data_IF_346499482457
#
_entry.id   IF_346499482457
#
_cell.length_a   1.000
_cell.length_b   1.000
_cell.length_c   1.000
_cell.angle_alpha   90.00
_cell.angle_beta   90.00
_cell.angle_gamma   90.00
#
_symmetry.space_group_name_H-M   'P 1'
#
loop_
_entity.id
_entity.type
_entity.pdbx_description
1 polymer ?
#
# COMPACT_ATOMS: atom_id res chain seq x y z
N UNK A 1 4.65 39.86 -15.93
CA UNK A 1 4.81 40.27 -14.16
C UNK A 1 4.08 38.76 -13.44
N UNK A 2 2.34 39.14 -13.07
CA UNK A 2 1.99 38.47 -12.10
C UNK A 2 1.96 37.01 -12.34
N UNK A 3 1.61 36.18 -13.55
CA UNK A 3 1.40 35.17 -14.17
C UNK A 3 2.23 34.44 -13.59
N UNK A 4 3.87 35.00 -13.57
CA UNK A 4 4.88 34.26 -13.07
C UNK A 4 5.22 34.16 -11.93
N UNK A 5 4.86 35.72 -10.87
CA UNK A 5 4.48 35.24 -9.41
C UNK A 5 3.49 34.10 -9.37
N UNK A 6 2.48 33.89 -10.06
CA UNK A 6 1.52 33.28 -9.17
C UNK A 6 2.35 31.64 -9.90
N UNK A 7 2.19 30.90 -10.65
CA UNK A 7 3.17 30.21 -11.16
C UNK A 7 4.33 29.38 -10.32
N UNK A 8 5.39 30.68 -9.68
CA UNK A 8 6.61 30.36 -8.81
C UNK A 8 6.00 29.91 -7.73
N UNK A 9 4.63 30.74 -6.98
CA UNK A 9 4.23 30.72 -5.59
C UNK A 9 3.70 29.04 -5.17
N UNK A 10 2.85 28.91 -6.68
CA UNK A 10 2.26 27.56 -6.96
C UNK A 10 3.25 26.34 -6.20
N UNK A 11 4.07 26.75 -7.13
CA UNK A 11 5.08 25.28 -7.18
C UNK A 11 6.17 25.05 -6.07
N UNK A 12 5.67 26.37 -5.50
CA UNK A 12 6.90 26.22 -3.79
C UNK A 12 5.74 25.78 -3.25
N UNK A 13 4.23 25.81 -3.03
CA UNK A 13 3.50 25.65 -2.38
C UNK A 13 3.61 23.93 -2.19
N UNK A 14 3.23 23.14 -4.07
CA UNK A 14 3.49 21.80 -4.16
C UNK A 14 4.55 21.40 -3.32
N UNK A 15 5.38 22.05 -3.58
CA UNK A 15 6.87 21.28 -3.50
C UNK A 15 6.90 20.72 -1.44
N UNK A 16 6.06 22.08 -0.79
CA UNK A 16 6.34 22.02 0.35
C UNK A 16 5.33 20.91 0.66
N UNK A 17 4.23 20.94 0.16
CA UNK A 17 3.05 19.99 0.45
C UNK A 17 3.43 18.32 0.02
N UNK A 18 4.26 18.12 -0.82
CA UNK A 18 4.36 16.77 -1.27
C UNK A 18 5.76 16.35 -0.82
N UNK A 19 6.91 16.99 0.33
CA UNK A 19 7.73 16.78 1.43
C UNK A 19 6.84 16.55 2.71
N UNK A 20 6.05 17.92 2.93
CA UNK A 20 5.15 17.20 3.88
C UNK A 20 4.56 16.25 4.41
N UNK A 21 4.01 15.58 3.47
CA UNK A 21 3.09 14.34 2.96
C UNK A 21 4.04 13.40 3.01
N UNK A 22 5.19 13.10 2.50
CA UNK A 22 6.16 12.51 2.41
C UNK A 22 6.92 12.24 3.61
N UNK A 23 6.73 13.06 4.70
CA UNK A 23 7.39 12.94 6.01
C UNK A 23 6.26 12.08 6.74
N UNK A 24 4.91 12.68 6.38
CA UNK A 24 3.64 11.89 7.04
C UNK A 24 3.53 10.38 6.80
N UNK A 25 3.36 10.14 5.37
CA UNK A 25 3.01 8.95 5.05
C UNK A 25 4.42 7.51 5.97
N UNK A 26 5.64 8.56 5.70
CA UNK A 26 6.79 7.24 6.77
C UNK A 26 6.17 7.32 7.99
N UNK A 27 5.93 8.33 8.62
CA UNK A 27 5.38 8.07 10.45
C UNK A 27 4.42 7.57 10.04
N UNK A 28 3.10 7.48 9.27
CA UNK A 28 2.12 7.02 9.60
C UNK A 28 1.35 5.72 8.57
N UNK A 29 2.61 4.92 8.20
CA UNK A 29 2.58 4.10 7.04
C UNK A 29 1.57 4.17 6.20
N UNK A 30 0.68 5.33 6.10
CA UNK A 30 -0.76 5.19 5.31
C UNK A 30 -0.61 5.07 3.76
N UNK A 31 -0.80 4.49 3.13
CA UNK A 31 -0.99 4.12 1.78
C UNK A 31 -1.80 5.40 0.96
N UNK A 32 -2.67 5.98 1.34
CA UNK A 32 -3.56 6.94 1.38
C UNK A 32 -2.85 7.84 0.90
N UNK A 33 -1.81 8.61 1.82
CA UNK A 33 -0.79 9.87 2.21
C UNK A 33 0.13 9.44 0.99
N UNK A 34 0.41 8.07 0.93
CA UNK A 34 1.80 7.71 -0.14
C UNK A 34 0.82 7.79 -1.48
N UNK A 35 0.01 7.53 -1.67
CA UNK A 35 -0.61 7.59 -2.85
C UNK A 35 -0.79 9.36 -3.46
N UNK A 36 -1.55 10.45 -2.53
CA UNK A 36 -1.99 11.44 -3.15
C UNK A 36 -0.66 12.20 -3.13
N UNK A 37 0.60 12.24 -3.02
CA UNK A 37 1.99 12.62 -2.90
C UNK A 37 2.08 12.15 -4.26
N UNK A 38 2.15 10.89 -4.24
CA UNK A 38 2.26 10.05 -5.67
C UNK A 38 1.81 11.07 -6.99
N UNK A 39 0.55 11.45 -6.92
CA UNK A 39 -0.07 12.67 -7.32
C UNK A 39 0.11 13.95 -7.58
N UNK A 40 0.47 14.33 -6.79
CA UNK A 40 1.25 15.73 -6.69
C UNK A 40 2.75 16.10 -7.46
N UNK A 41 3.22 14.64 -7.43
CA UNK A 41 4.66 14.63 -7.71
C UNK A 41 4.23 13.96 -9.40
N UNK A 42 3.30 13.35 -9.99
CA UNK A 42 2.65 13.77 -11.11
C UNK A 42 2.31 14.69 -11.67
N UNK A 43 1.93 15.90 -11.44
CA UNK A 43 1.63 17.01 -11.64
C UNK A 43 2.54 18.30 -11.92
N UNK A 44 3.54 17.68 -10.80
CA UNK A 44 4.68 18.62 -10.82
C UNK A 44 5.74 18.66 -11.64
N UNK A 45 6.09 17.22 -12.03
CA UNK A 45 7.65 16.57 -12.65
C UNK A 45 7.30 17.48 -14.22
N UNK A 46 5.81 16.96 -14.81
CA UNK A 46 5.94 17.61 -16.11
C UNK A 46 5.60 19.08 -16.06
N UNK A 47 5.04 19.97 -15.18
CA UNK A 47 5.01 21.19 -15.06
C UNK A 47 6.34 21.88 -15.21
N UNK A 48 7.61 21.27 -14.01
CA UNK A 48 9.34 21.73 -13.67
C UNK A 48 9.54 21.42 -15.51
N UNK A 49 9.19 20.10 -15.91
CA UNK A 49 9.50 19.57 -17.40
C UNK A 49 9.20 20.48 -18.48
N UNK A 50 8.39 21.25 -18.60
CA UNK A 50 7.66 22.48 -19.51
C UNK A 50 8.41 23.62 -19.09
N UNK A 51 8.97 23.93 -17.78
CA UNK A 51 9.32 25.15 -17.82
C UNK A 51 10.62 24.90 -17.60
N UNK A 52 11.86 24.13 -17.62
CA UNK A 52 13.07 24.46 -17.93
C UNK A 52 13.04 23.62 -19.54
N UNK A 53 12.06 23.21 -20.58
CA UNK A 53 11.57 23.39 -21.61
C UNK A 53 11.91 23.93 -22.29
N UNK A 54 11.07 25.13 -22.11
CA UNK A 54 10.87 26.61 -22.25
C UNK A 54 12.45 27.56 -22.55
N UNK A 55 12.87 27.46 -21.29
CA UNK A 55 14.06 28.25 -20.92
C UNK A 55 15.16 27.74 -21.79
N UNK A 56 15.45 26.45 -22.07
CA UNK A 56 16.49 25.64 -22.93
C UNK A 56 16.49 26.26 -24.05
N UNK A 57 14.82 25.75 -24.68
CA UNK A 57 14.44 26.22 -25.81
C UNK A 57 14.65 27.63 -26.62
N UNK A 58 14.36 28.43 -25.55
CA UNK A 58 14.20 30.14 -25.75
C UNK A 58 16.23 30.38 -25.94
N UNK A 59 16.79 29.44 -25.07
CA UNK A 59 18.18 29.96 -24.46
C UNK A 59 18.85 29.35 -25.82
N UNK A 60 18.93 28.12 -26.30
CA UNK A 60 19.60 27.95 -27.29
C UNK A 60 19.42 27.28 -28.56
N UNK A 61 18.03 27.31 -28.87
CA UNK A 61 17.01 27.63 -30.48
C UNK A 61 16.44 26.52 -30.52
N UNK A 62 16.46 25.27 -29.59
CA UNK A 62 16.75 24.16 -29.94
C UNK A 62 14.53 23.56 -29.65
N UNK A 63 14.15 23.89 -30.75
CA UNK A 63 12.47 23.52 -31.06
C UNK A 63 12.07 22.08 -30.48
N UNK A 64 12.86 21.53 -30.59
CA UNK A 64 12.41 19.94 -30.59
C UNK A 64 12.68 19.33 -28.93
N UNK A 65 13.12 20.18 -28.31
CA UNK A 65 13.00 19.88 -26.40
C UNK A 65 12.07 19.40 -26.02
N UNK A 66 11.37 20.47 -26.10
CA UNK A 66 9.34 20.47 -25.96
C UNK A 66 8.45 19.04 -26.22
N UNK A 67 8.99 18.59 -27.27
CA UNK A 67 8.29 17.65 -27.37
C UNK A 67 8.95 16.13 -26.87
N UNK A 68 10.51 16.01 -26.39
CA UNK A 68 11.55 15.20 -25.76
C UNK A 68 10.77 15.16 -24.37
N UNK A 69 10.67 16.52 -23.82
CA UNK A 69 10.33 16.54 -22.33
C UNK A 69 8.74 15.84 -22.31
N UNK A 70 8.01 16.38 -22.83
CA UNK A 70 6.94 15.64 -22.98
C UNK A 70 6.57 14.60 -23.12
N UNK A 71 7.10 13.74 -24.30
CA UNK A 71 7.12 12.78 -24.12
C UNK A 71 7.68 11.94 -22.93
N UNK A 72 9.24 12.36 -22.43
CA UNK A 72 9.72 11.70 -21.37
C UNK A 72 8.79 11.75 -19.92
N UNK A 73 8.09 13.04 -20.02
CA UNK A 73 6.43 12.96 -18.86
C UNK A 73 5.45 12.73 -19.16
N UNK A 74 5.19 12.01 -20.07
CA UNK A 74 3.75 10.68 -20.56
C UNK A 74 4.43 9.60 -20.25
N UNK A 75 5.79 9.15 -20.38
CA UNK A 75 6.33 7.93 -20.34
C UNK A 75 5.98 7.26 -18.59
N UNK A 76 6.80 8.37 -17.98
CA UNK A 76 7.08 8.87 -16.75
C UNK A 76 5.28 8.26 -15.71
N UNK A 77 4.81 9.15 -16.59
CA UNK A 77 3.13 9.09 -15.87
C UNK A 77 2.10 7.76 -16.38
N UNK A 78 2.40 7.39 -17.23
CA UNK A 78 2.40 5.69 -18.18
C UNK A 78 2.77 4.42 -16.98
N UNK A 79 4.00 4.74 -17.04
CA UNK A 79 4.35 3.90 -15.83
C UNK A 79 3.93 3.79 -14.31
N UNK A 80 3.87 5.29 -13.84
CA UNK A 80 3.19 5.59 -12.45
C UNK A 80 2.16 4.72 -12.77
N UNK A 81 1.02 5.59 -13.41
CA UNK A 81 -0.32 4.80 -13.98
C UNK A 81 -0.58 3.24 -13.94
N UNK A 82 0.27 2.68 -14.43
CA UNK A 82 0.31 1.28 -15.05
C UNK A 82 0.22 0.49 -13.32
N UNK A 83 1.85 1.02 -12.58
CA UNK A 83 2.30 0.93 -11.28
C UNK A 83 0.95 0.65 -10.75
N UNK A 84 0.15 1.85 -10.10
CA UNK A 84 -1.15 2.11 -9.39
C UNK A 84 -2.31 1.40 -9.50
N UNK A 85 -2.50 0.99 -11.05
CA UNK A 85 -3.11 0.06 -11.60
C UNK A 85 -2.89 -1.37 -11.12
N UNK A 86 -1.67 -1.72 -11.37
CA UNK A 86 -1.54 -3.14 -10.83
C UNK A 86 -1.54 -3.25 -9.16
N UNK A 87 -1.30 -2.33 -8.29
CA UNK A 87 -1.65 -2.46 -6.95
C UNK A 87 -2.91 -2.22 -6.72
N UNK A 88 -4.15 -1.30 -7.21
CA UNK A 88 -5.36 -1.24 -7.52
C UNK A 88 -5.84 -3.20 -7.74
N UNK A 89 -5.37 -3.51 -8.43
CA UNK A 89 -5.73 -4.64 -9.29
C UNK A 89 -5.13 -5.73 -8.26
N UNK A 90 -4.02 -5.73 -7.80
CA UNK A 90 -3.88 -7.01 -6.48
C UNK A 90 -4.78 -6.73 -5.35
N UNK A 91 -5.20 -5.37 -5.25
CA UNK A 91 -6.10 -4.93 -3.32
C UNK A 91 -7.10 -5.92 -4.11
N UNK A 92 -8.08 -5.78 -5.46
CA UNK A 92 -9.34 -6.49 -5.57
C UNK A 92 -9.43 -7.82 -5.81
N UNK A 93 -7.86 -8.63 -6.05
CA UNK A 93 -7.68 -9.90 -6.46
C UNK A 93 -7.79 -10.47 -4.94
N UNK A 94 -8.43 -11.48 -4.53
CA UNK A 94 -8.01 -12.05 -3.10
C UNK A 94 -6.42 -12.78 -3.19
N UNK A 95 -5.67 -11.91 -2.62
CA UNK A 95 -4.21 -12.32 -2.49
C UNK A 95 -4.04 -12.88 -1.18
N UNK A 96 -3.66 -14.17 -1.11
CA UNK A 96 -2.99 -14.18 0.36
C UNK A 96 -2.10 -13.42 1.22
N UNK A 97 -2.39 -13.79 2.71
CA UNK A 97 -1.47 -12.99 3.74
C UNK A 97 -0.04 -13.29 3.60
N UNK A 98 0.76 -12.19 3.60
CA UNK A 98 2.24 -12.25 3.73
C UNK A 98 3.02 -14.03 3.90
N UNK A 99 4.17 -14.61 3.12
CA UNK A 99 4.50 -16.06 3.76
C UNK A 99 4.44 -16.15 5.37
N UNK A 100 4.94 -14.84 6.41
CA UNK A 100 5.36 -15.02 7.50
C UNK A 100 4.07 -15.24 8.21
N UNK A 101 3.14 -14.26 8.13
CA UNK A 101 1.92 -14.45 9.19
C UNK A 101 1.23 -15.39 8.59
N UNK A 102 1.29 -16.29 7.72
CA UNK A 102 0.58 -17.37 7.40
C UNK A 102 1.45 -18.45 8.34
N UNK A 103 2.50 -18.50 8.17
CA UNK A 103 3.26 -19.58 8.48
C UNK A 103 3.26 -19.47 10.61
N UNK A 104 3.81 -18.26 11.05
CA UNK A 104 3.54 -17.70 12.14
C UNK A 104 1.81 -18.03 12.79
N UNK A 105 0.43 -17.63 12.00
CA UNK A 105 -0.18 -18.44 12.14
C UNK A 105 -0.45 -19.85 12.96
N UNK A 106 0.03 -20.47 11.66
CA UNK A 106 0.20 -22.25 11.60
C UNK A 106 0.94 -22.44 12.57
N UNK A 107 1.90 -21.74 12.78
CA UNK A 107 2.81 -22.50 13.94
C UNK A 107 1.76 -22.16 15.52
N UNK A 108 1.32 -20.73 15.93
CA UNK A 108 0.28 -20.69 16.93
C UNK A 108 -0.47 -21.58 17.02
N UNK A 109 -1.50 -22.16 16.23
CA UNK A 109 -2.34 -23.17 15.82
C UNK A 109 -2.04 -24.66 16.43
N UNK A 110 -1.13 -24.71 15.94
CA UNK A 110 0.03 -26.39 16.15
C UNK A 110 0.00 -26.43 17.46
N UNK A 111 0.71 -25.31 18.18
CA UNK A 111 1.42 -25.54 19.77
C UNK A 111 0.24 -25.29 20.10
N UNK A 112 -0.47 -24.92 20.06
CA UNK A 112 -1.66 -24.53 21.08
C UNK A 112 -2.50 -25.67 22.07
N UNK A 113 -2.56 -25.05 23.13
CA UNK A 113 -2.89 -26.34 24.18
C UNK A 113 -4.66 -26.58 23.70
N UNK A 114 -4.60 -28.31 23.77
CA UNK A 114 -5.99 -28.77 23.34
C UNK A 114 -6.33 -28.94 22.04
N UNK A 115 -5.32 -28.11 21.25
CA UNK A 115 -5.31 -28.46 19.36
C UNK A 115 -4.24 -29.57 19.22
N UNK A 116 -4.93 -30.56 18.22
CA UNK A 116 -4.48 -31.68 17.55
C UNK A 116 -3.83 -32.24 16.94
N UNK A 117 -4.31 -30.78 15.94
CA UNK A 117 -4.15 -30.71 14.30
C UNK A 117 -4.95 -29.16 14.42
N UNK A 118 -4.61 -29.00 12.73
CA UNK A 118 -5.53 -27.72 12.10
C UNK A 118 -5.31 -28.10 10.73
N UNK A 119 -6.04 -27.67 9.79
CA UNK A 119 -6.06 -27.71 8.26
C UNK A 119 -6.78 -26.80 7.34
N UNK A 120 -6.90 -26.41 6.15
CA UNK A 120 -7.69 -25.76 5.43
C UNK A 120 -7.26 -24.18 6.39
N UNK A 121 -5.75 -23.87 6.31
CA UNK A 121 -5.18 -22.51 6.58
C UNK A 121 -5.76 -21.95 5.58
N UNK A 122 -6.32 -20.86 5.28
CA UNK A 122 -6.81 -19.50 4.62
C UNK A 122 -6.98 -18.26 4.84
N UNK A 123 -6.08 -17.63 3.73
CA UNK A 123 -5.88 -16.12 4.31
C UNK A 123 -6.39 -15.33 3.09
N UNK A 124 -6.83 -14.26 3.33
CA UNK A 124 -7.03 -13.05 2.28
C UNK A 124 -7.03 -11.90 3.23
N UNK A 125 -6.08 -10.57 2.30
CA UNK A 125 -5.97 -9.64 2.76
C UNK A 125 -6.43 -8.78 1.59
N UNK A 126 -7.35 -7.74 2.48
CA UNK A 126 -8.20 -6.86 1.94
C UNK A 126 -8.09 -5.37 2.66
N UNK A 127 -7.45 -4.62 1.55
CA UNK A 127 -6.75 -2.95 2.17
C UNK A 127 -5.91 -3.35 3.67
N UNK A 128 -6.04 -3.17 4.40
CA UNK A 128 -5.29 -3.34 6.00
C UNK A 128 -5.20 -4.42 6.55
N UNK A 129 -6.22 -5.02 6.25
CA UNK A 129 -6.84 -5.88 7.08
C UNK A 129 -6.33 -7.73 6.47
N UNK A 130 -6.30 -8.79 7.18
CA UNK A 130 -6.27 -10.26 6.72
C UNK A 130 -7.21 -10.83 7.59
N UNK A 131 -7.97 -11.33 6.54
CA UNK A 131 -8.95 -12.40 6.78
C UNK A 131 -8.24 -13.54 6.92
N UNK A 132 -8.62 -14.61 8.10
CA UNK A 132 -7.69 -15.51 8.60
C UNK A 132 -9.10 -16.52 9.06
N UNK A 133 -9.05 -17.88 8.12
CA UNK A 133 -9.73 -18.97 8.35
C UNK A 133 -8.97 -20.30 8.48
N UNK A 134 -9.61 -21.20 9.52
CA UNK A 134 -8.25 -22.39 9.67
C UNK A 134 -9.75 -23.11 10.68
N UNK A 135 -9.51 -24.61 10.28
CA UNK A 135 -9.81 -25.38 10.96
C UNK A 135 -9.36 -26.18 11.79
N UNK A 136 -10.00 -26.14 13.36
CA UNK A 136 -8.93 -26.72 14.23
C UNK A 136 -9.62 -27.92 14.67
N UNK A 137 -8.34 -28.84 14.62
CA UNK A 137 -9.15 -30.49 15.38
C UNK A 137 -8.71 -30.53 17.14
N UNK A 138 -9.97 -31.04 17.12
CA UNK A 138 -10.35 -31.45 19.39
C UNK A 138 -10.29 -32.11 19.21
N UNK A 139 -10.47 -32.97 20.62
CA UNK A 139 -11.22 -33.82 21.44
C UNK A 139 -12.30 -34.47 20.89
N UNK A 140 -12.98 -35.27 20.27
CA UNK A 140 -14.18 -35.63 20.22
C UNK A 140 -14.94 -35.80 21.53
N UNK A 141 -14.29 -36.21 22.40
CA UNK A 141 -15.34 -36.39 23.71
C UNK A 141 -15.00 -35.54 24.77
N UNK A 142 -14.53 -33.84 24.39
CA UNK A 142 -14.73 -32.96 25.20
C UNK A 142 -15.77 -32.30 25.08
N UNK A 143 -16.86 -31.39 25.65
CA UNK A 143 -18.00 -30.79 25.72
C UNK A 143 -17.80 -29.21 24.50
N UNK A 144 -18.65 -29.28 24.04
CA UNK A 144 -19.07 -28.16 23.49
C UNK A 144 -17.96 -26.89 24.07
N UNK A 145 -18.44 -26.45 24.95
CA UNK A 145 -17.93 -25.41 25.81
C UNK A 145 -16.51 -25.23 25.60
N UNK A 146 -15.73 -26.63 26.51
CA UNK A 146 -14.38 -27.16 26.20
C UNK A 146 -14.12 -26.64 25.18
N UNK A 147 -14.19 -27.25 24.16
CA UNK A 147 -14.49 -26.68 22.26
C UNK A 147 -14.00 -25.08 22.27
N UNK A 148 -15.01 -24.63 22.52
CA UNK A 148 -15.31 -22.80 21.83
C UNK A 148 -14.29 -22.40 22.78
N UNK A 149 -14.03 -23.12 24.39
CA UNK A 149 -13.28 -21.68 25.37
C UNK A 149 -11.72 -21.96 24.38
N UNK A 150 -11.71 -23.45 24.07
CA UNK A 150 -9.77 -23.40 23.30
C UNK A 150 -9.77 -22.41 22.03
N UNK A 151 -10.95 -22.45 21.03
CA UNK A 151 -11.23 -21.96 19.93
C UNK A 151 -11.27 -19.90 20.17
N UNK A 152 -11.82 -19.92 20.85
CA UNK A 152 -12.09 -18.37 21.30
C UNK A 152 -10.54 -18.54 22.29
N UNK A 153 -9.82 -18.72 23.00
CA UNK A 153 -8.35 -18.65 23.18
C UNK A 153 -7.73 -18.73 22.31
N UNK A 154 -7.32 -19.23 21.60
CA UNK A 154 -6.45 -19.48 19.92
C UNK A 154 -6.80 -18.23 19.37
N UNK A 155 -8.02 -18.16 19.05
CA UNK A 155 -8.23 -16.18 18.57
C UNK A 155 -8.26 -15.33 19.45
N UNK A 156 -8.14 -14.99 20.44
CA UNK A 156 -7.10 -14.11 20.99
C UNK A 156 -5.63 -14.06 20.89
N UNK A 157 -5.08 -15.27 20.91
CA UNK A 157 -3.71 -15.20 20.51
C UNK A 157 -3.12 -14.73 19.55
N UNK A 158 -3.70 -15.54 17.78
CA UNK A 158 -3.61 -14.85 16.70
C UNK A 158 -3.91 -13.41 16.96
N UNK A 159 -4.83 -12.81 17.33
CA UNK A 159 -5.07 -11.62 17.63
C UNK A 159 -3.86 -10.33 18.08
N UNK A 160 -3.59 -11.13 19.21
CA UNK A 160 -2.55 -10.51 20.13
C UNK A 160 -1.42 -10.64 19.18
N UNK A 161 -0.98 -11.65 18.60
CA UNK A 161 0.16 -11.83 18.13
C UNK A 161 0.40 -10.92 16.35
N UNK A 162 -0.83 -10.92 16.11
CA UNK A 162 -1.17 -9.97 14.59
C UNK A 162 -2.61 -9.52 14.63
N UNK A 163 -2.27 -8.38 15.30
CA UNK A 163 -3.87 -6.94 15.29
C UNK A 163 -4.22 -6.66 14.28
N UNK A 164 -3.61 -6.70 13.12
CA UNK A 164 -4.47 -7.13 11.57
C UNK A 164 -5.21 -7.68 10.94
N UNK A 165 -5.09 -9.01 11.66
CA UNK A 165 -5.96 -10.26 11.76
C UNK A 165 -7.46 -9.98 12.15
N UNK A 166 -8.24 -11.05 11.59
CA UNK A 166 -9.32 -11.12 11.44
C UNK A 166 -9.81 -12.47 11.83
N UNK A 167 -10.35 -13.36 12.65
CA UNK A 167 -10.00 -14.67 12.50
C UNK A 167 -11.12 -14.96 12.79
#
# INVERSE_FOLDING_TARGET
GRGLVVMVASILITLALVWWQGRVARRTGSKVVAADRLHYLGDLLPSLGAIAALWVSSRYGIASIDAVVALAAAAVMTVGALHIGKDAWRALMDHTADPRIVEGIGRIAADWPGVRGYHDLKTRTAGSRVFVNLHIELDGDQSLREAHDIGAALRRAILAAYPQTDV
#
